data_IF_463163125449
#
_entry.id   IF_463163125449
#
_cell.length_a   1.000
_cell.length_b   1.000
_cell.length_c   1.000
_cell.angle_alpha   90.00
_cell.angle_beta   90.00
_cell.angle_gamma   90.00
#
_symmetry.space_group_name_H-M   'P 1'
#
loop_
_entity.id
_entity.type
_entity.pdbx_description
1 polymer ?
#
# COMPACT_ATOMS: atom_id res chain seq x y z
N UNK A 1 8.64 21.20 30.24
CA UNK A 1 8.36 20.24 28.68
C UNK A 1 9.53 20.52 27.81
N UNK A 2 9.86 21.78 27.45
CA UNK A 2 11.17 21.90 26.56
C UNK A 2 12.46 21.07 27.12
N UNK A 3 12.93 20.98 28.35
CA UNK A 3 14.10 20.38 28.33
C UNK A 3 13.79 18.56 28.46
N UNK A 4 12.65 18.38 28.86
CA UNK A 4 12.49 16.24 28.32
C UNK A 4 12.23 15.96 27.00
N UNK A 5 11.90 17.70 26.10
CA UNK A 5 11.80 17.12 24.87
C UNK A 5 13.23 16.94 24.06
N UNK A 6 14.02 18.09 24.48
CA UNK A 6 15.64 18.28 23.52
C UNK A 6 16.34 16.86 24.49
N UNK A 7 16.24 16.14 25.43
CA UNK A 7 16.88 15.11 25.51
C UNK A 7 16.35 13.67 24.97
N UNK A 8 15.27 13.53 24.27
CA UNK A 8 14.28 12.79 23.45
C UNK A 8 14.78 13.01 21.84
N UNK A 9 15.35 14.36 21.66
CA UNK A 9 15.67 14.16 20.26
C UNK A 9 17.15 13.82 20.02
N UNK A 10 17.74 13.92 21.25
CA UNK A 10 19.65 13.35 20.80
C UNK A 10 19.42 12.08 20.91
N UNK A 11 18.42 11.12 21.72
CA UNK A 11 18.36 9.85 22.00
C UNK A 11 17.54 9.36 20.22
N UNK A 12 17.06 10.38 19.89
CA UNK A 12 16.34 9.84 18.45
C UNK A 12 17.48 9.38 17.52
N UNK A 13 18.77 10.88 17.47
CA UNK A 13 20.02 10.96 16.35
C UNK A 13 20.48 10.12 16.71
N UNK A 14 20.45 9.38 17.99
CA UNK A 14 21.94 8.18 18.27
C UNK A 14 21.25 7.13 17.34
N UNK A 15 19.67 6.81 17.51
CA UNK A 15 19.29 5.77 17.22
C UNK A 15 18.52 5.81 15.42
N UNK A 16 18.90 6.69 15.04
CA UNK A 16 19.40 6.38 13.58
C UNK A 16 20.34 6.74 12.66
N UNK A 17 21.34 7.24 13.78
CA UNK A 17 22.76 7.15 13.56
C UNK A 17 23.41 5.52 13.79
N UNK A 18 22.37 4.87 15.01
CA UNK A 18 23.05 3.30 14.83
C UNK A 18 22.26 2.60 13.64
N UNK A 19 21.14 2.97 13.15
CA UNK A 19 21.28 2.67 11.95
C UNK A 19 21.89 2.35 10.86
N UNK A 20 22.68 3.80 10.58
CA UNK A 20 23.25 3.78 9.66
C UNK A 20 24.63 3.22 9.85
N UNK A 21 24.93 2.87 11.03
CA UNK A 21 26.15 2.35 11.26
C UNK A 21 25.70 0.44 11.30
N UNK A 22 25.07 0.08 11.00
CA UNK A 22 24.25 -1.61 11.07
C UNK A 22 23.99 -1.16 9.65
N UNK A 23 24.77 -0.23 8.55
CA UNK A 23 24.47 -0.55 6.98
C UNK A 23 23.19 -0.11 6.42
N UNK A 24 22.43 0.68 7.05
CA UNK A 24 21.31 1.54 6.23
C UNK A 24 22.21 3.20 5.72
N UNK A 25 22.03 2.91 4.10
CA UNK A 25 22.28 4.09 3.42
C UNK A 25 22.31 5.48 4.05
N UNK A 26 21.20 5.61 4.48
CA UNK A 26 20.14 6.84 4.87
C UNK A 26 18.92 6.84 5.14
N UNK A 27 18.39 7.67 6.28
CA UNK A 27 17.37 7.49 6.58
C UNK A 27 16.66 9.20 7.04
N UNK A 28 15.08 9.49 6.92
CA UNK A 28 14.56 10.45 7.54
C UNK A 28 13.21 9.68 8.40
N UNK A 29 13.42 10.78 9.59
CA UNK A 29 12.19 10.83 10.21
C UNK A 29 11.48 12.04 10.96
N UNK A 30 10.11 12.33 10.90
CA UNK A 30 9.59 13.28 11.37
C UNK A 30 8.58 12.68 12.19
N UNK A 31 8.65 13.99 12.94
CA UNK A 31 7.35 13.37 14.46
C UNK A 31 6.10 14.35 14.53
N UNK A 32 5.27 14.19 14.38
CA UNK A 32 4.07 15.15 14.48
C UNK A 32 3.13 15.08 15.83
N UNK A 33 2.34 15.82 15.95
CA UNK A 33 1.54 15.96 17.32
C UNK A 33 0.82 17.46 17.17
N UNK A 34 -0.58 17.05 16.90
CA UNK A 34 -1.00 17.93 16.77
C UNK A 34 -1.12 19.22 15.91
N UNK A 35 -0.57 18.61 15.00
CA UNK A 35 -0.13 20.13 13.87
C UNK A 35 1.39 20.24 14.13
N UNK A 36 1.83 20.50 14.97
CA UNK A 36 3.25 20.82 15.87
C UNK A 36 4.41 20.10 15.16
N UNK A 37 5.69 19.94 14.54
CA UNK A 37 6.58 18.88 14.42
C UNK A 37 7.16 19.32 15.63
N UNK A 38 7.27 17.73 16.25
CA UNK A 38 8.41 17.46 17.67
C UNK A 38 9.81 17.38 17.10
N UNK A 39 10.16 16.60 16.42
CA UNK A 39 11.19 16.19 15.68
C UNK A 39 11.38 16.06 13.93
N UNK A 40 12.35 16.19 13.40
CA UNK A 40 12.33 16.13 12.29
C UNK A 40 14.02 15.84 12.50
N UNK A 41 14.57 14.94 11.45
CA UNK A 41 15.75 14.47 11.34
C UNK A 41 16.05 13.78 10.17
N UNK A 42 17.33 13.94 9.37
CA UNK A 42 17.68 13.51 8.15
C UNK A 42 19.35 13.46 8.29
N UNK A 43 19.42 11.63 8.02
CA UNK A 43 20.60 11.01 8.05
C UNK A 43 21.48 10.29 7.02
N UNK A 44 22.36 10.31 6.44
CA UNK A 44 23.66 9.62 5.96
C UNK A 44 22.95 9.87 4.34
N UNK A 45 22.96 8.88 3.36
CA UNK A 45 23.31 9.99 2.12
C UNK A 45 21.73 8.51 0.81
N UNK A 46 21.66 9.78 0.21
CA UNK A 46 20.73 8.75 -0.93
C UNK A 46 21.22 7.89 -1.41
N UNK A 47 22.76 8.15 -2.13
CA UNK A 47 23.29 7.05 -3.04
C UNK A 47 25.05 7.06 -2.14
N UNK A 48 25.30 5.58 -2.42
CA UNK A 48 26.59 5.04 -1.25
C UNK A 48 27.88 5.81 -2.21
N UNK A 49 27.25 5.75 -3.63
CA UNK A 49 28.64 6.43 -4.69
C UNK A 49 28.65 7.42 -5.17
N UNK A 50 27.71 8.51 -4.94
CA UNK A 50 28.07 10.08 -4.96
C UNK A 50 27.70 10.77 -3.70
N UNK A 51 27.61 10.00 -2.47
CA UNK A 51 27.33 10.48 -1.27
C UNK A 51 26.72 11.68 -1.10
N UNK A 52 25.32 12.07 -1.79
CA UNK A 52 24.28 12.77 -1.88
C UNK A 52 23.31 12.73 -0.28
N UNK A 53 23.32 13.97 0.27
CA UNK A 53 23.09 13.68 1.07
C UNK A 53 21.65 13.42 1.45
N UNK A 54 20.98 12.97 2.20
CA UNK A 54 19.50 12.79 2.70
C UNK A 54 19.22 14.05 2.99
N UNK A 55 18.43 14.78 2.53
CA UNK A 55 17.78 15.93 3.14
C UNK A 55 15.91 15.84 2.99
N UNK A 56 15.45 16.82 3.53
CA UNK A 56 13.66 17.28 3.94
C UNK A 56 12.89 16.85 2.16
N UNK A 57 13.72 17.31 0.97
CA UNK A 57 13.36 17.53 -0.06
C UNK A 57 14.14 15.83 -0.62
N UNK A 58 14.43 14.94 -0.20
CA UNK A 58 14.86 13.47 -0.67
C UNK A 58 13.28 12.42 -0.74
N UNK A 59 13.25 12.09 -1.73
CA UNK A 59 11.99 11.05 -2.67
C UNK A 59 12.35 9.60 -1.77
N UNK A 60 11.79 8.75 -1.35
CA UNK A 60 11.26 7.48 -1.27
C UNK A 60 10.18 6.75 -2.07
N UNK A 61 10.35 5.96 -2.41
CA UNK A 61 9.66 4.71 -2.88
C UNK A 61 9.08 4.10 -1.23
N UNK A 62 7.16 4.30 -2.05
CA UNK A 62 6.55 4.03 -0.87
C UNK A 62 5.97 2.83 -0.74
N UNK A 63 6.24 1.65 -1.81
CA UNK A 63 5.66 0.48 -2.02
C UNK A 63 4.01 0.18 -1.28
N UNK A 64 4.57 -0.64 0.05
CA UNK A 64 2.87 -0.93 0.65
C UNK A 64 2.18 0.51 1.20
N UNK A 65 3.02 1.43 1.51
CA UNK A 65 2.69 2.35 1.88
C UNK A 65 1.70 3.19 1.02
N UNK A 66 2.24 2.70 -0.29
CA UNK A 66 0.74 3.50 -1.48
C UNK A 66 -0.38 3.33 -1.37
N UNK A 67 -1.04 1.96 -0.36
CA UNK A 67 -2.32 1.61 0.22
C UNK A 67 -2.75 2.49 1.16
N UNK A 68 -2.21 3.33 2.09
CA UNK A 68 -2.97 4.14 3.25
C UNK A 68 -3.58 5.22 1.78
N UNK A 69 -2.88 6.08 1.58
CA UNK A 69 -3.70 7.09 0.26
C UNK A 69 -4.76 6.59 -0.90
N UNK A 70 -4.28 4.84 -0.93
CA UNK A 70 -5.76 4.04 -1.88
C UNK A 70 -6.73 4.14 -0.78
N UNK A 71 -6.80 3.83 -0.02
CA UNK A 71 -7.67 3.22 1.19
C UNK A 71 -9.00 4.77 1.77
N UNK A 72 -7.51 5.91 1.75
CA UNK A 72 -8.27 6.68 2.27
C UNK A 72 -8.89 7.45 1.13
N UNK A 73 -8.47 7.71 -0.25
CA UNK A 73 -9.43 7.84 -1.35
C UNK A 73 -10.96 7.48 -0.92
N UNK A 74 -10.59 5.67 -0.95
CA UNK A 74 -11.91 5.21 -1.35
C UNK A 74 -13.13 5.15 -0.34
N UNK A 75 -12.57 5.28 1.19
CA UNK A 75 -13.34 5.94 1.92
C UNK A 75 -14.20 7.35 1.71
N UNK A 76 -13.22 8.29 1.19
CA UNK A 76 -13.43 9.44 0.75
C UNK A 76 -14.80 9.43 0.00
N UNK A 77 -14.96 8.58 -1.11
CA UNK A 77 -16.01 8.04 -1.78
C UNK A 77 -16.83 7.42 -1.26
N UNK A 78 -16.59 6.24 -0.39
CA UNK A 78 -17.77 5.65 0.08
C UNK A 78 -18.27 6.88 1.53
N UNK A 79 -17.80 8.15 1.81
CA UNK A 79 -18.43 9.03 2.29
C UNK A 79 -19.64 10.22 1.53
N UNK A 80 -19.10 10.30 -0.01
CA UNK A 80 -19.62 10.86 -0.86
C UNK A 80 -20.93 10.12 -1.44
N UNK A 81 -20.93 8.69 -0.97
CA UNK A 81 -22.30 7.62 -0.95
C UNK A 81 -22.44 7.44 -2.85
N UNK A 82 -20.83 6.86 -3.01
CA UNK A 82 -20.30 6.51 -4.12
C UNK A 82 -20.75 5.30 -4.73
N UNK A 83 -20.77 4.50 -3.58
CA UNK A 83 -20.98 2.81 -3.13
C UNK A 83 -21.23 2.45 -1.87
N UNK A 84 -21.48 1.38 -1.63
CA UNK A 84 -21.95 0.61 -0.15
C UNK A 84 -20.71 -0.41 -0.37
N UNK A 85 -20.27 -0.46 1.11
CA UNK A 85 -19.25 -1.73 1.45
C UNK A 85 -20.01 -3.03 1.03
N UNK A 86 -20.96 -3.15 1.00
CA UNK A 86 -22.03 -4.81 0.49
C UNK A 86 -21.48 -4.74 -0.99
N UNK A 87 -21.73 -3.23 -1.88
CA UNK A 87 -22.04 -3.67 -3.66
C UNK A 87 -21.11 -4.80 -3.56
N UNK A 88 -21.63 -5.76 -4.76
CA UNK A 88 -20.70 -6.63 -5.46
C UNK A 88 -19.41 -5.34 -6.35
N UNK A 89 -18.59 -5.87 -6.48
CA UNK A 89 -17.31 -5.12 -7.31
C UNK A 89 -17.72 -5.15 -9.01
N UNK A 90 -18.71 -6.68 -9.07
CA UNK A 90 -18.67 -6.57 -10.84
C UNK A 90 -19.37 -5.82 -11.16
N UNK A 91 -20.17 -4.86 -10.33
CA UNK A 91 -21.24 -3.47 -10.72
C UNK A 91 -20.53 -2.29 -11.55
N UNK A 92 -18.98 -2.24 -10.53
CA UNK A 92 -18.31 -1.60 -11.48
C UNK A 92 -17.03 -2.04 -12.21
N UNK A 93 -16.38 -3.17 -11.80
CA UNK A 93 -15.82 -4.20 -12.61
C UNK A 93 -16.45 -5.09 -13.28
N UNK A 94 -16.87 -5.09 -14.65
CA UNK A 94 -17.98 -5.78 -15.20
C UNK A 94 -17.03 -7.49 -15.24
N UNK A 95 -15.78 -7.74 -15.77
CA UNK A 95 -14.92 -8.67 -15.57
C UNK A 95 -15.04 -9.48 -14.68
N UNK A 96 -15.28 -8.76 -13.50
CA UNK A 96 -15.48 -9.54 -12.37
C UNK A 96 -16.83 -9.70 -11.78
N UNK A 97 -17.95 -10.01 -12.28
CA UNK A 97 -19.39 -10.48 -12.16
C UNK A 97 -19.40 -12.12 -11.65
N UNK A 98 -18.19 -12.60 -12.45
CA UNK A 98 -18.45 -13.86 -11.72
C UNK A 98 -16.54 -14.49 -11.73
N UNK A 99 -16.72 -15.12 -10.39
CA UNK A 99 -15.35 -15.59 -10.11
C UNK A 99 -15.30 -16.71 -9.64
N UNK A 100 -13.96 -17.14 -10.14
CA UNK A 100 -14.04 -19.15 -9.66
C UNK A 100 -13.10 -19.54 -8.77
N UNK A 101 -13.05 -20.11 -7.78
CA UNK A 101 -11.67 -20.65 -7.11
C UNK A 101 -11.74 -22.22 -6.68
N UNK A 102 -10.17 -22.11 -6.53
CA UNK A 102 -9.90 -23.57 -5.92
C UNK A 102 -10.10 -24.13 -5.61
N UNK A 103 -10.79 -25.67 -5.50
CA UNK A 103 -11.23 -26.30 -4.31
C UNK A 103 -10.44 -27.72 -3.95
N UNK A 104 -10.20 -27.53 -2.80
CA UNK A 104 -9.09 -28.61 -2.76
C UNK A 104 -9.62 -30.18 -1.76
N UNK A 105 -9.87 -30.87 -2.59
CA UNK A 105 -10.55 -31.97 -2.11
C UNK A 105 -9.28 -33.33 -0.91
N UNK A 106 -9.61 -33.70 0.23
CA UNK A 106 -8.67 -34.55 1.18
C UNK A 106 -7.83 -35.17 0.59
N UNK A 107 -8.29 -35.86 -0.59
CA UNK A 107 -7.51 -36.80 -1.76
C UNK A 107 -5.98 -36.43 -2.15
N UNK A 108 -6.14 -34.45 -2.32
CA UNK A 108 -5.04 -34.42 -2.88
C UNK A 108 -5.63 -33.61 -4.80
N UNK A 109 -6.64 -34.03 -5.00
CA UNK A 109 -7.41 -33.44 -6.16
C UNK A 109 -7.61 -31.76 -5.97
N UNK A 110 -7.46 -31.43 -6.94
CA UNK A 110 -8.12 -29.79 -6.76
C UNK A 110 -8.63 -29.39 -8.30
N UNK A 111 -10.17 -29.04 -7.63
CA UNK A 111 -11.56 -28.78 -8.72
C UNK A 111 -10.86 -27.09 -8.61
N UNK A 112 -11.65 -26.45 -10.09
CA UNK A 112 -12.14 -25.08 -10.32
C UNK A 112 -13.46 -25.32 -10.34
N UNK A 113 -13.99 -24.43 -9.34
CA UNK A 113 -15.35 -23.98 -8.92
C UNK A 113 -15.68 -22.35 -8.65
N UNK A 114 -17.12 -22.52 -9.46
CA UNK A 114 -17.59 -20.80 -8.69
C UNK A 114 -17.76 -20.48 -7.38
N UNK A 115 -17.29 -19.01 -7.12
CA UNK A 115 -17.21 -18.71 -5.73
C UNK A 115 -18.58 -18.55 -5.39
N UNK A 116 -18.85 -19.09 -3.89
CA UNK A 116 -19.82 -19.26 -3.01
C UNK A 116 -20.77 -17.59 -3.13
N UNK A 117 -20.34 -16.94 -3.17
CA UNK A 117 -20.93 -15.42 -3.91
C UNK A 117 -19.77 -14.51 -4.07
N UNK A 118 -19.97 -13.03 -5.03
CA UNK A 118 -19.06 -12.37 -5.68
C UNK A 118 -18.61 -11.67 -4.25
N UNK A 119 -16.97 -10.83 -4.90
CA UNK A 119 -16.44 -10.34 -4.30
C UNK A 119 -17.19 -8.56 -4.02
N UNK A 120 -17.38 -8.28 -2.66
CA UNK A 120 -17.75 -7.09 -2.46
C UNK A 120 -16.18 -6.06 -2.26
N UNK A 121 -17.06 -4.54 -2.07
CA UNK A 121 -16.06 -3.58 -2.23
C UNK A 121 -15.46 -4.03 -0.61
N UNK A 122 -15.99 -4.57 0.82
CA UNK A 122 -15.43 -4.83 1.79
C UNK A 122 -14.31 -5.64 2.06
N UNK A 123 -14.72 -7.05 1.20
CA UNK A 123 -13.54 -7.71 0.86
C UNK A 123 -12.43 -7.12 0.13
N UNK A 124 -12.34 -6.10 -0.48
CA UNK A 124 -11.31 -5.71 -1.16
C UNK A 124 -10.84 -4.49 -0.09
N UNK A 125 -11.24 -4.41 0.41
CA UNK A 125 -10.69 -3.35 1.87
C UNK A 125 -10.11 -4.07 2.61
N UNK A 126 -10.19 -5.26 2.96
CA UNK A 126 -10.09 -6.07 3.93
C UNK A 126 -8.81 -7.39 4.14
N UNK A 127 -8.53 -7.65 2.64
CA UNK A 127 -7.87 -7.97 2.11
C UNK A 127 -8.23 -9.31 2.13
N UNK A 128 -9.11 -9.59 1.78
CA UNK A 128 -10.39 -10.95 1.74
C UNK A 128 -10.79 -11.51 0.54
N UNK A 129 -10.51 -10.95 -1.03
CA UNK A 129 -10.83 -11.46 -2.20
C UNK A 129 -10.22 -12.91 -2.41
N UNK A 130 -9.10 -13.10 -1.87
CA UNK A 130 -8.59 -14.36 -2.43
C UNK A 130 -7.38 -14.35 -2.92
N UNK A 131 -6.64 -13.01 -3.38
CA UNK A 131 -6.19 -13.00 -4.12
C UNK A 131 -4.48 -12.35 -3.92
N UNK A 132 -3.66 -13.75 -3.28
CA UNK A 132 -2.38 -13.43 -3.25
C UNK A 132 -1.46 -12.75 -4.49
N UNK A 133 -0.32 -12.17 -4.14
CA UNK A 133 0.69 -11.97 -4.75
C UNK A 133 1.16 -12.86 -5.52
N UNK A 134 1.59 -13.30 -6.64
CA UNK A 134 2.26 -14.31 -7.51
C UNK A 134 3.68 -14.98 -6.60
N UNK A 135 4.53 -13.77 -6.02
CA UNK A 135 5.89 -14.22 -4.95
C UNK A 135 5.64 -14.27 -3.56
N UNK A 136 4.10 -15.02 -3.50
CA UNK A 136 3.70 -15.11 -1.65
C UNK A 136 4.54 -16.73 -1.46
N UNK A 137 5.15 -17.05 -0.63
CA UNK A 137 5.49 -17.76 0.19
C UNK A 137 4.80 -18.93 0.24
N UNK A 138 3.88 -18.55 0.65
CA UNK A 138 2.76 -19.64 1.05
C UNK A 138 2.42 -20.75 1.07
N UNK A 139 2.22 -22.03 1.03
CA UNK A 139 2.36 -23.30 0.21
C UNK A 139 0.98 -23.46 -0.38
N UNK A 140 0.38 -23.31 0.36
CA UNK A 140 -1.18 -23.38 -0.27
C UNK A 140 -1.79 -22.09 -1.76
N UNK A 141 -0.51 -21.39 -2.20
CA UNK A 141 -0.65 -20.78 -2.63
C UNK A 141 -0.22 -21.38 -4.13
N UNK A 142 0.39 -21.95 -4.16
CA UNK A 142 1.59 -22.30 -5.28
C UNK A 142 0.57 -22.61 -6.93
N UNK A 143 -0.35 -22.77 -6.85
CA UNK A 143 -1.61 -23.15 -7.68
C UNK A 143 -1.60 -22.26 -8.12
N UNK A 144 -2.75 -21.00 -6.99
CA UNK A 144 -3.03 -19.92 -7.24
C UNK A 144 -1.57 -18.69 -7.97
N UNK A 145 -0.61 -18.48 -7.58
CA UNK A 145 0.15 -18.31 -7.71
C UNK A 145 0.88 -18.50 -9.75
N UNK A 146 0.74 -19.68 -10.03
CA UNK A 146 1.23 -20.20 -11.29
C UNK A 146 -0.16 -19.54 -12.32
N UNK A 147 -1.42 -19.64 -11.67
CA UNK A 147 -2.57 -19.56 -12.64
C UNK A 147 -3.01 -17.86 -12.82
N UNK A 148 -2.26 -17.16 -11.70
CA UNK A 148 -2.37 -15.84 -11.69
C UNK A 148 -1.23 -15.16 -12.86
N UNK A 149 0.04 -15.91 -12.57
CA UNK A 149 1.35 -15.56 -13.35
C UNK A 149 0.92 -16.41 -15.06
N UNK A 150 0.24 -17.42 -15.17
CA UNK A 150 0.15 -17.53 -16.19
C UNK A 150 -1.44 -16.31 -17.24
N UNK A 151 -1.77 -16.35 -16.45
CA UNK A 151 -3.02 -14.88 -17.12
C UNK A 151 -1.90 -13.79 -17.08
N UNK A 152 -1.14 -13.39 -16.02
CA UNK A 152 -0.48 -11.85 -16.56
C UNK A 152 0.64 -12.33 -17.27
N UNK A 153 1.24 -13.07 -17.76
CA UNK A 153 2.42 -13.63 -18.21
C UNK A 153 2.38 -12.78 -19.69
N UNK A 154 1.19 -12.56 -20.48
CA UNK A 154 1.21 -11.91 -21.72
C UNK A 154 1.12 -10.15 -21.54
N UNK A 155 0.32 -9.85 -20.30
CA UNK A 155 0.75 -8.31 -20.49
C UNK A 155 2.43 -8.06 -19.72
N UNK A 156 3.12 -9.01 -19.10
CA UNK A 156 4.46 -8.97 -18.98
C UNK A 156 5.14 -8.66 -19.65
N UNK A 157 4.79 -9.65 -20.94
CA UNK A 157 5.59 -9.84 -22.15
C UNK A 157 5.47 -8.67 -23.14
N UNK A 158 4.08 -8.03 -23.04
CA UNK A 158 3.83 -6.41 -23.79
C UNK A 158 4.94 -5.61 -22.99
N UNK A 159 5.05 -5.65 -21.56
CA UNK A 159 6.00 -4.66 -21.55
C UNK A 159 4.71 -3.21 -20.62
N UNK A 160 4.06 -2.61 -21.45
CA UNK A 160 3.05 -1.60 -21.00
C UNK A 160 1.73 -2.15 -21.18
N UNK A 161 0.82 -1.59 -20.23
CA UNK A 161 -0.50 -1.87 -20.31
C UNK A 161 -1.14 -1.23 -18.71
N UNK A 162 -2.85 -1.02 -19.51
CA UNK A 162 -3.25 0.13 -18.62
C UNK A 162 -3.73 -1.02 -17.52
N UNK A 163 -4.49 -0.29 -15.91
CA UNK A 163 -5.05 -1.14 -15.33
C UNK A 163 -6.01 -1.68 -15.32
N UNK A 164 -7.05 -1.18 -16.72
CA UNK A 164 -7.93 -2.17 -17.14
C UNK A 164 -7.27 -3.34 -17.60
N UNK A 165 -6.59 -3.40 -18.31
CA UNK A 165 -6.09 -4.89 -19.23
C UNK A 165 -5.21 -5.79 -17.78
N UNK A 166 -4.77 -5.08 -16.98
CA UNK A 166 -4.11 -5.74 -15.38
C UNK A 166 -5.73 -6.25 -14.84
N UNK A 167 -6.24 -5.59 -14.67
CA UNK A 167 -7.81 -6.20 -13.91
C UNK A 167 -8.59 -7.05 -15.20
N UNK A 168 -8.42 -6.96 -16.12
CA UNK A 168 -8.86 -7.97 -17.25
C UNK A 168 -8.26 -9.40 -17.05
N UNK A 169 -7.01 -9.07 -16.65
CA UNK A 169 -6.34 -10.46 -17.13
C UNK A 169 -6.44 -11.36 -15.61
N UNK A 170 -5.90 -10.86 -14.84
CA UNK A 170 -6.19 -10.93 -13.15
C UNK A 170 -7.54 -12.06 -12.86
N UNK A 171 -9.07 -11.19 -13.59
CA UNK A 171 -10.01 -11.80 -13.50
C UNK A 171 -10.44 -13.48 -13.69
N UNK A 172 -9.28 -13.91 -15.13
CA UNK A 172 -9.67 -15.25 -15.26
C UNK A 172 -8.55 -15.98 -14.57
N UNK A 173 -7.63 -15.58 -13.24
CA UNK A 173 -7.47 -16.44 -12.76
C UNK A 173 -8.22 -16.82 -11.52
N UNK A 174 -8.76 -18.68 -10.89
CA UNK A 174 -9.14 -18.57 -9.87
C UNK A 174 -9.03 -18.07 -8.74
N UNK A 175 -9.56 -17.58 -7.86
CA UNK A 175 -9.27 -17.54 -6.75
C UNK A 175 -8.41 -18.53 -5.69
N UNK A 176 -7.83 -18.20 -4.38
CA UNK A 176 -7.24 -18.90 -3.48
C UNK A 176 -8.27 -19.57 -2.70
N UNK A 177 -9.32 -19.05 -2.42
CA UNK A 177 -10.77 -19.29 -1.55
C UNK A 177 -11.53 -18.48 -1.83
N UNK A 178 -12.77 -18.74 -1.20
CA UNK A 178 -14.17 -18.07 -1.09
C UNK A 178 -14.04 -16.79 -0.81
N UNK A 179 -14.45 -15.48 -1.74
CA UNK A 179 -13.81 -14.09 -0.63
C UNK A 179 -15.30 -14.27 0.39
N UNK A 180 -14.31 -13.06 1.14
CA UNK A 180 -14.41 -13.14 3.02
C UNK A 180 -14.31 -14.15 3.56
N UNK A 181 -13.78 -15.40 3.01
CA UNK A 181 -13.32 -16.33 4.14
C UNK A 181 -12.12 -16.57 4.43
N UNK A 182 -11.28 -16.44 4.04
CA UNK A 182 -9.37 -16.04 4.68
C UNK A 182 -8.92 -14.62 4.17
N UNK A 183 -8.12 -14.21 5.05
CA UNK A 183 -7.26 -12.93 5.05
C UNK A 183 -6.03 -13.36 4.46
N UNK A 184 -6.15 -12.68 3.07
CA UNK A 184 -4.94 -12.94 2.40
C UNK A 184 -4.14 -11.47 1.65
N UNK A 185 -2.92 -10.93 1.93
CA UNK A 185 -2.50 -10.04 1.44
C UNK A 185 -1.83 -9.80 0.26
N UNK A 186 -2.87 -9.20 -0.82
CA UNK A 186 -2.64 -9.35 -2.08
C UNK A 186 -2.53 -8.38 -2.99
N UNK A 187 -3.34 -8.92 -3.90
CA UNK A 187 -3.70 -8.13 -5.69
C UNK A 187 -5.00 -7.26 -5.42
N UNK A 188 -5.71 -7.27 -3.98
CA UNK A 188 -6.91 -6.22 -3.83
C UNK A 188 -6.95 -4.95 -3.92
N UNK A 189 -5.45 -4.37 -3.49
CA UNK A 189 -5.35 -2.76 -3.81
C UNK A 189 -5.54 -2.52 -5.37
N UNK A 190 -5.28 -3.51 -6.27
CA UNK A 190 -5.29 -2.94 -8.11
C UNK A 190 -7.15 -3.25 -8.13
N UNK A 191 -7.73 -3.57 -7.40
CA UNK A 191 -9.29 -4.16 -7.86
C UNK A 191 -9.98 -2.51 -6.86
N UNK A 192 -9.29 -2.16 -5.69
CA UNK A 192 -9.67 -0.40 -5.54
C UNK A 192 -9.38 0.36 -6.24
N UNK A 193 -8.15 0.24 -6.93
CA UNK A 193 -7.77 1.39 -7.85
C UNK A 193 -8.85 1.47 -8.98
N UNK A 194 -9.05 0.21 -9.28
CA UNK A 194 -9.89 0.33 -10.59
C UNK A 194 -11.58 0.77 -10.12
N UNK A 195 -11.93 0.47 -9.33
CA UNK A 195 -13.01 1.13 -8.59
C UNK A 195 -13.13 2.52 -8.19
N UNK A 196 -11.76 3.03 -8.37
CA UNK A 196 -11.71 4.91 -8.15
C UNK A 196 -12.24 5.09 -9.27
N UNK A 197 -11.55 4.39 -10.65
CA UNK A 197 -11.39 4.56 -12.06
C UNK A 197 -12.65 4.63 -12.02
N UNK A 198 -13.50 3.41 -12.06
CA UNK A 198 -14.72 3.29 -12.96
C UNK A 198 -16.19 4.21 -11.84
N UNK A 199 -15.77 4.70 -10.47
CA UNK A 199 -16.49 5.15 -9.69
C UNK A 199 -16.34 7.20 -10.57
N UNK A 200 -15.23 7.61 -9.95
CA UNK A 200 -14.91 8.71 -10.77
C UNK A 200 -15.02 9.30 -12.17
N UNK A 201 -14.85 8.04 -13.40
CA UNK A 201 -14.83 8.12 -14.77
C UNK A 201 -13.21 9.34 -14.83
N UNK A 202 -12.02 8.63 -14.36
CA UNK A 202 -10.75 9.33 -14.54
C UNK A 202 -9.58 8.18 -13.59
N UNK A 203 -8.65 8.29 -14.45
CA UNK A 203 -7.03 7.69 -13.87
C UNK A 203 -7.33 7.93 -12.68
N UNK A 204 -6.73 7.24 -11.48
CA UNK A 204 -6.79 6.99 -10.31
C UNK A 204 -5.65 7.99 -9.90
N UNK A 205 -4.55 8.03 -10.55
CA UNK A 205 -3.52 9.53 -9.74
C UNK A 205 -3.90 10.48 -9.93
N UNK A 206 -5.29 10.97 -11.02
CA UNK A 206 -5.77 12.27 -11.42
C UNK A 206 -6.46 12.32 -9.84
N UNK A 207 -7.21 11.92 -9.55
CA UNK A 207 -8.02 11.30 -8.32
C UNK A 207 -7.52 11.18 -7.16
N UNK A 208 -6.09 10.87 -6.91
CA UNK A 208 -5.09 10.87 -5.62
C UNK A 208 -5.00 12.80 -5.61
N UNK A 209 -4.75 13.49 -6.43
CA UNK A 209 -3.76 14.89 -6.95
C UNK A 209 -4.83 15.28 -6.59
N UNK A 210 -6.73 15.37 -7.10
CA UNK A 210 -7.95 16.01 -6.60
C UNK A 210 -7.98 16.39 -5.16
N UNK A 211 -8.15 14.92 -4.94
CA UNK A 211 -8.99 14.60 -3.47
C UNK A 211 -8.15 14.67 -2.52
N UNK A 212 -6.94 13.91 -2.68
CA UNK A 212 -6.23 14.23 -1.55
C UNK A 212 -5.07 15.14 -1.28
N UNK A 213 -4.04 14.93 -2.68
CA UNK A 213 -2.86 15.59 -2.57
C UNK A 213 -2.58 16.51 -2.61
N UNK A 214 -3.12 17.45 -3.67
CA UNK A 214 -3.58 19.30 -3.45
C UNK A 214 -4.60 19.49 -1.93
N UNK A 215 -5.27 19.05 -1.78
CA UNK A 215 -5.69 19.29 -0.40
C UNK A 215 -5.01 19.42 0.75
N UNK A 216 -3.71 18.10 0.74
CA UNK A 216 -2.84 18.29 1.76
C UNK A 216 -1.79 19.40 1.30
N UNK A 217 -1.35 19.58 0.22
CA UNK A 217 -0.37 20.16 -0.18
C UNK A 217 1.04 19.10 -0.75
N UNK A 218 1.03 17.97 -0.78
CA UNK A 218 1.75 16.96 -1.33
C UNK A 218 2.39 17.29 -2.47
N UNK A 219 2.96 18.00 -2.74
CA UNK A 219 3.26 18.37 -4.00
C UNK A 219 4.98 17.03 -4.56
N UNK A 220 5.10 16.76 -3.43
CA UNK A 220 6.21 15.85 -3.97
C UNK A 220 5.60 14.72 -3.83
N UNK A 221 4.31 14.08 -3.74
CA UNK A 221 4.10 12.41 -3.68
C UNK A 221 3.01 12.32 -5.33
N UNK A 222 3.80 11.05 -5.43
CA UNK A 222 2.80 10.61 -6.93
C UNK A 222 3.91 9.75 -7.84
N UNK A 223 2.57 8.74 -8.61
CA UNK A 223 3.01 7.74 -9.27
C UNK A 223 3.94 8.12 -10.25
N UNK A 224 4.11 8.88 -11.08
CA UNK A 224 4.71 9.08 -12.26
C UNK A 224 5.75 10.70 -11.99
N UNK A 225 7.06 10.74 -12.39
CA UNK A 225 7.90 11.26 -12.34
C UNK A 225 7.65 12.58 -13.00
N UNK A 226 7.77 13.78 -12.76
CA UNK A 226 6.95 14.69 -14.19
C UNK A 226 8.18 15.41 -14.92
N UNK A 227 9.31 15.18 -14.16
CA UNK A 227 10.63 15.35 -14.97
C UNK A 227 11.84 14.85 -14.05
N UNK A 228 12.76 14.41 -14.77
CA UNK A 228 14.14 14.09 -14.62
C UNK A 228 14.77 14.86 -13.27
N UNK A 229 14.31 16.30 -13.14
CA UNK A 229 14.99 16.60 -11.75
C UNK A 229 14.13 16.53 -10.67
N UNK A 230 12.79 15.65 -10.53
CA UNK A 230 12.08 15.55 -9.46
C UNK A 230 12.74 13.88 -9.25
N UNK A 231 13.11 12.82 -10.48
CA UNK A 231 13.61 11.65 -10.44
C UNK A 231 14.81 11.72 -9.64
N UNK A 232 16.01 12.95 -9.99
CA UNK A 232 17.10 12.32 -9.41
C UNK A 232 16.99 12.84 -7.82
N UNK A 233 15.87 13.43 -7.46
CA UNK A 233 15.42 13.39 -5.80
C UNK A 233 15.43 11.91 -5.32
N UNK A 234 15.33 11.35 -5.86
CA UNK A 234 14.99 9.76 -5.33
C UNK A 234 15.77 8.99 -4.54
N UNK A 235 15.88 8.41 -3.78
CA UNK A 235 16.92 7.42 -3.32
C UNK A 235 16.91 6.50 -3.97
N UNK A 236 18.75 5.85 -4.11
CA UNK A 236 19.02 4.86 -4.95
C UNK A 236 18.14 3.38 -3.91
N UNK A 237 17.43 2.55 -4.46
CA UNK A 237 17.05 1.11 -4.20
C UNK A 237 18.51 0.12 -3.99
N UNK A 238 19.10 -0.38 -2.61
CA UNK A 238 19.69 -1.16 -2.68
C UNK A 238 19.50 -2.47 -2.10
N UNK A 239 20.23 -3.58 -2.26
CA UNK A 239 20.28 -5.18 -2.21
C UNK A 239 21.56 -5.51 -1.25
N UNK A 240 21.37 -6.79 -0.67
CA UNK A 240 22.75 -7.34 -0.10
C UNK A 240 23.12 -7.88 -1.25
N UNK A 241 24.10 -8.13 -1.27
CA UNK A 241 24.56 -9.51 -2.11
C UNK A 241 24.95 -10.34 -1.56
N UNK A 242 25.27 -11.66 -1.82
CA UNK A 242 25.63 -13.17 -0.94
C UNK A 242 26.84 -12.85 0.44
N UNK A 243 27.36 -11.65 0.01
CA UNK A 243 28.80 -11.40 0.86
C UNK A 243 28.49 -10.79 1.87
N UNK A 244 26.90 -9.69 1.61
CA UNK A 244 26.10 -8.70 2.41
C UNK A 244 26.76 -7.52 1.82
N UNK A 245 27.44 -7.52 1.26
CA UNK A 245 27.33 -5.82 0.67
C UNK A 245 26.03 -4.85 -0.16
N UNK A 246 26.08 -4.36 0.21
CA UNK A 246 25.06 -3.03 -0.39
C UNK A 246 25.42 -2.93 -1.98
N UNK A 247 24.49 -3.15 -2.89
CA UNK A 247 24.71 -3.29 -4.50
C UNK A 247 23.36 -2.63 -4.72
N UNK A 248 23.52 -1.98 -6.14
CA UNK A 248 22.42 -1.51 -6.66
C UNK A 248 21.03 -2.41 -6.90
N UNK A 249 19.85 -2.53 -6.39
CA UNK A 249 18.47 -3.34 -6.05
C UNK A 249 18.12 -3.26 -7.71
N UNK A 250 17.37 -3.54 -8.13
CA UNK A 250 16.13 -3.94 -9.18
C UNK A 250 15.16 -2.46 -9.31
N UNK A 251 15.92 -2.03 -10.58
CA UNK A 251 15.45 -1.15 -11.23
C UNK A 251 13.92 -0.82 -11.85
N UNK A 252 13.16 -2.14 -12.14
CA UNK A 252 11.89 -2.30 -12.32
C UNK A 252 10.74 -1.25 -12.03
N UNK A 253 11.18 -0.65 -10.84
CA UNK A 253 10.19 -0.21 -10.29
C UNK A 253 10.28 1.34 -10.51
N UNK A 254 11.77 1.82 -11.07
CA UNK A 254 11.71 3.32 -11.33
C UNK A 254 11.88 3.34 -12.68
N UNK A 255 12.09 2.18 -13.64
CA UNK A 255 11.17 1.91 -15.19
C UNK A 255 9.83 2.84 -15.20
N UNK A 256 9.08 2.35 -14.26
CA UNK A 256 7.43 2.41 -14.18
C UNK A 256 7.21 3.96 -13.81
N UNK A 257 8.01 4.60 -13.24
CA UNK A 257 7.65 6.01 -12.88
C UNK A 257 8.29 6.98 -13.72
N UNK A 258 8.46 6.35 -15.18
CA UNK A 258 8.72 7.51 -16.44
C UNK A 258 7.38 7.26 -16.74
N UNK A 259 7.46 8.91 -17.67
CA UNK A 259 6.06 9.32 -18.19
C UNK A 259 6.24 7.88 -19.77
N UNK A 260 5.26 7.85 -20.31
CA UNK A 260 4.71 6.75 -21.44
C UNK A 260 5.02 6.00 -21.08
N UNK A 261 5.70 5.04 -19.90
CA UNK A 261 6.02 3.86 -19.60
C UNK A 261 5.50 3.15 -18.55
N UNK A 262 4.27 3.67 -18.11
CA UNK A 262 3.61 3.89 -17.00
C UNK A 262 2.90 2.32 -17.29
N UNK A 263 3.22 1.26 -16.35
CA UNK A 263 2.26 0.74 -16.07
C UNK A 263 1.29 1.04 -14.73
N UNK A 264 -0.04 1.35 -15.42
CA UNK A 264 -0.34 1.70 -14.35
C UNK A 264 -1.12 0.83 -13.35
N UNK A 265 -0.66 -0.20 -13.50
CA UNK A 265 -1.23 -1.30 -12.85
C UNK A 265 0.15 -1.53 -11.09
N UNK A 266 -0.26 -1.42 -10.08
CA UNK A 266 0.31 -1.98 -8.90
C UNK A 266 0.33 -0.46 -8.20
N UNK A 267 -0.35 -0.78 -7.64
CA UNK A 267 -0.70 0.49 -5.99
C UNK A 267 0.37 0.57 -5.18
N UNK A 268 1.29 -0.39 -5.26
CA UNK A 268 2.38 0.07 -4.93
C UNK A 268 4.02 0.73 -5.22
N UNK A 269 3.57 2.14 -6.10
CA UNK A 269 4.03 2.58 -7.17
C UNK A 269 3.90 4.06 -6.60
N UNK A 270 3.67 4.37 -5.58
CA UNK A 270 3.86 5.84 -5.09
C UNK A 270 5.92 6.34 -4.58
N UNK A 271 5.74 7.69 -5.09
CA UNK A 271 6.88 8.05 -4.31
C UNK A 271 6.38 9.33 -3.52
N UNK A 272 7.25 9.66 -2.72
CA UNK A 272 6.71 10.36 -1.39
C UNK A 272 8.04 10.95 -0.78
N UNK A 273 7.79 12.52 -0.16
CA UNK A 273 8.76 13.02 0.75
C UNK A 273 8.22 12.79 2.41
N UNK A 274 9.36 12.50 3.13
CA UNK A 274 8.56 12.29 4.66
C UNK A 274 7.65 13.34 4.85
N UNK A 275 8.09 14.48 4.54
CA UNK A 275 7.35 15.95 4.50
C UNK A 275 5.62 15.69 4.32
N UNK A 276 6.26 15.40 2.81
CA UNK A 276 4.07 14.93 2.20
C UNK A 276 3.72 13.65 2.97
N UNK A 277 4.39 12.76 3.53
CA UNK A 277 3.56 11.59 3.97
C UNK A 277 2.91 11.49 5.18
N UNK A 278 4.14 12.79 6.22
CA UNK A 278 3.49 13.22 7.28
C UNK A 278 2.12 13.74 7.07
N UNK A 279 2.11 14.90 6.33
CA UNK A 279 0.46 15.33 6.39
C UNK A 279 -0.51 14.72 6.28
N UNK A 280 -0.06 13.64 5.32
CA UNK A 280 -1.56 12.70 4.84
C UNK A 280 -1.78 11.57 6.79
N UNK A 281 -0.38 11.30 7.15
CA UNK A 281 -0.71 10.97 8.34
C UNK A 281 -1.63 11.62 9.40
N UNK A 282 -0.74 12.95 9.51
CA UNK A 282 -1.74 13.81 10.61
C UNK A 282 -2.98 14.44 10.27
N UNK A 283 -3.19 14.08 8.86
CA UNK A 283 -4.53 14.07 8.85
C UNK A 283 -5.73 13.46 9.18
N UNK A 284 -5.26 11.69 9.01
CA UNK A 284 -5.74 10.87 9.98
C UNK A 284 -5.54 10.84 11.07
N UNK A 285 -4.48 11.17 11.80
CA UNK A 285 -4.28 10.87 13.37
C UNK A 285 -5.45 12.18 13.68
N UNK A 286 -5.40 13.30 13.33
CA UNK A 286 -6.80 14.47 13.69
C UNK A 286 -7.63 14.55 13.04
N UNK A 287 -8.40 12.82 13.21
CA UNK A 287 -9.71 12.52 12.96
C UNK A 287 -10.46 13.27 11.28
N UNK A 288 -9.50 13.26 10.18
CA UNK A 288 -9.65 13.62 9.50
C UNK A 288 -9.60 15.17 8.86
N UNK A 289 -9.08 16.17 9.43
CA UNK A 289 -8.43 16.94 9.22
C UNK A 289 -7.04 17.81 9.57
N UNK A 290 -7.21 18.63 8.65
CA UNK A 290 -5.86 19.38 8.14
C UNK A 290 -5.44 20.42 7.99
N UNK A 291 -4.33 21.28 8.64
CA UNK A 291 -4.47 23.05 8.31
C UNK A 291 -6.38 23.55 8.42
N UNK A 292 -6.93 23.21 9.36
CA UNK A 292 -8.51 23.51 9.34
C UNK A 292 -8.83 22.75 8.68
N UNK A 293 -8.87 22.23 7.35
CA UNK A 293 -9.93 21.74 6.33
C UNK A 293 -9.94 19.97 6.60
N UNK A 294 -11.48 20.05 6.89
CA UNK A 294 -12.10 18.77 6.47
C UNK A 294 -12.01 17.86 5.49
N UNK A 295 -11.26 16.91 5.71
CA UNK A 295 -11.15 15.91 4.18
C UNK A 295 -11.98 14.60 4.66
N UNK A 296 -12.18 13.92 6.06
CA UNK A 296 -13.02 13.24 5.57
C UNK A 296 -13.69 13.32 7.39
N UNK A 297 -14.53 12.31 7.48
CA UNK A 297 -14.93 12.40 8.95
C UNK A 297 -14.55 11.58 10.09
N UNK A 298 -14.05 11.86 11.08
CA UNK A 298 -13.64 11.08 12.41
C UNK A 298 -14.31 9.55 12.54
N UNK A 299 -15.29 9.36 12.17
CA UNK A 299 -16.14 8.29 12.17
C UNK A 299 -16.08 7.12 11.11
N UNK A 300 -15.77 7.96 10.00
CA UNK A 300 -14.60 6.88 8.82
C UNK A 300 -13.41 6.16 9.08
N UNK A 301 -12.49 7.11 9.76
CA UNK A 301 -11.29 6.84 10.33
C UNK A 301 -11.52 5.93 11.19
N UNK A 302 -12.08 5.88 12.02
CA UNK A 302 -12.55 4.30 13.09
C UNK A 302 -12.93 3.35 12.59
N UNK A 303 -14.12 3.49 11.35
CA UNK A 303 -14.58 2.54 11.07
C UNK A 303 -13.05 1.87 10.16
N UNK A 304 -12.27 2.30 9.22
CA UNK A 304 -10.84 2.10 8.53
C UNK A 304 -10.52 1.40 9.52
N UNK A 305 -10.25 1.99 10.95
CA UNK A 305 -9.05 1.16 11.95
C UNK A 305 -9.56 0.16 12.23
N UNK A 306 -10.96 -0.32 12.72
CA UNK A 306 -11.58 -1.02 13.31
C UNK A 306 -11.28 -2.56 13.25
N UNK A 307 -11.05 -2.99 13.77
CA UNK A 307 -10.61 -4.30 13.31
C UNK A 307 -12.34 -5.56 12.75
N UNK A 308 -11.92 -5.63 11.00
CA UNK A 308 -12.51 -6.72 10.76
C UNK A 308 -12.55 -7.96 10.29
N UNK A 309 -11.89 -8.48 11.06
CA UNK A 309 -11.51 -10.26 10.92
C UNK A 309 -11.93 -10.83 11.48
N UNK A 310 -12.47 -12.26 11.27
CA UNK A 310 -13.50 -13.17 12.46
C UNK A 310 -11.88 -13.98 13.11
N UNK A 311 -12.36 -14.66 14.44
CA UNK A 311 -11.21 -15.25 15.04
C UNK A 311 -10.56 -16.30 13.97
N UNK A 312 -11.20 -16.94 12.96
CA UNK A 312 -10.58 -17.94 12.12
C UNK A 312 -9.58 -17.36 11.20
N UNK A 313 -10.30 -15.47 10.67
CA UNK A 313 -9.64 -15.06 9.90
C UNK A 313 -8.01 -14.20 10.64
N UNK A 314 -7.69 -13.92 11.85
CA UNK A 314 -6.45 -13.71 12.86
C UNK A 314 -5.90 -14.65 12.32
N UNK A 315 -6.42 -16.33 12.34
CA UNK A 315 -5.23 -17.45 12.43
C UNK A 315 -4.32 -17.33 10.74
N UNK A 316 -5.01 -16.55 10.05
CA UNK A 316 -4.57 -16.32 8.50
C UNK A 316 -3.50 -15.12 9.08
N UNK A 317 -3.71 -13.78 10.20
CA UNK A 317 -2.77 -13.21 10.10
C UNK A 317 -1.29 -12.99 10.62
N UNK A 318 -0.24 -12.69 10.00
CA UNK A 318 0.81 -13.16 10.21
C UNK A 318 1.46 -12.42 11.83
N UNK A 319 1.05 -11.56 12.09
CA UNK A 319 1.46 -10.92 13.33
C UNK A 319 0.44 -11.02 14.30
N UNK A 320 0.63 -11.27 15.86
CA UNK A 320 -0.06 -11.65 16.64
C UNK A 320 -0.51 -10.44 17.36
N UNK A 321 -1.39 -10.14 18.36
CA UNK A 321 -2.13 -9.15 18.82
C UNK A 321 -2.78 -7.70 17.88
N UNK A 322 -2.21 -8.26 16.43
CA UNK A 322 -2.66 -7.27 15.26
C UNK A 322 -4.08 -7.94 14.30
N UNK A 323 -4.97 -7.19 13.79
CA UNK A 323 -5.89 -7.32 12.93
C UNK A 323 -5.63 -6.29 11.54
N UNK A 324 -6.70 -6.09 10.57
CA UNK A 324 -7.12 -5.40 9.76
C UNK A 324 -8.32 -5.30 9.62
N UNK A 325 -8.54 -3.50 9.49
CA UNK A 325 -9.13 -3.09 8.67
C UNK A 325 -9.77 -2.84 7.68
N UNK A 326 -10.23 -1.68 7.27
CA UNK A 326 -10.33 -1.46 5.87
C UNK A 326 -8.79 -0.64 5.64
N UNK A 327 -8.10 -1.22 4.94
CA UNK A 327 -6.80 -0.73 4.27
C UNK A 327 -5.85 -0.64 5.28
N UNK A 328 -5.87 -0.78 7.14
CA UNK A 328 -5.10 -0.63 8.02
C UNK A 328 -4.71 -2.09 8.78
N UNK A 329 -3.84 -2.02 8.92
CA UNK A 329 -3.34 -3.13 9.93
C UNK A 329 -3.54 -2.42 11.07
N UNK A 330 -4.26 -2.83 11.99
CA UNK A 330 -4.75 -2.66 13.13
C UNK A 330 -4.19 -3.23 14.05
N UNK A 331 -4.22 -2.05 15.80
CA UNK A 331 -3.92 -3.06 17.31
C UNK A 331 -4.92 -3.65 17.88
N UNK A 332 -5.20 -4.74 18.12
CA UNK A 332 -6.10 -5.46 19.11
C UNK A 332 -5.73 -6.21 19.50
N UNK A 333 -4.61 -6.19 20.56
CA UNK A 333 -3.73 -6.38 21.62
C UNK A 333 -2.52 -5.90 21.88
N UNK A 334 -2.25 -4.91 22.16
CA UNK A 334 -1.29 -4.39 22.68
C UNK A 334 -0.36 -5.29 23.37
N UNK A 335 -0.38 -6.21 24.00
CA UNK A 335 0.19 -7.23 25.10
C UNK A 335 0.60 -8.16 24.35
N UNK A 336 0.00 -8.50 23.64
CA UNK A 336 0.27 -9.62 22.38
C UNK A 336 1.61 -9.00 21.03
N UNK A 337 0.89 -8.06 20.81
CA UNK A 337 1.71 -7.17 19.82
C UNK A 337 3.25 -6.72 20.25
N UNK A 338 4.08 -7.18 19.77
CA UNK A 338 5.73 -6.49 20.02
C UNK A 338 5.33 -5.23 19.88
N UNK A 339 4.89 -4.21 20.66
CA UNK A 339 4.84 -2.75 20.83
C UNK A 339 5.19 -2.87 22.20
N UNK A 340 6.14 -3.56 22.57
CA UNK A 340 7.21 -3.08 24.08
C UNK A 340 8.54 -2.65 23.45
N UNK A 341 8.16 -1.38 23.25
CA UNK A 341 9.29 -0.57 23.13
C UNK A 341 10.10 -0.32 23.83
#
# INVERSE_FOLDING_TARGET
>A
MEVSFMSNAKQIDQLLEGFLKRGLPGCGLKVVQYGNTLYEGYFGVTDIDTKTPVTKDTLFRQASMSKIPLYTVMMMLYERGKFLLTDPIGDYLPEWKTSTRYDRHPNGYVDIVPTSRPINIRDVMSMKCGLPYCNSAAPTHDLVMTGMQECMQPLWEKGSYTLKEHLSAMSKAPLACDPGTHWIYGFSSELAAGIIEAVCDKPVNDVFKEMLFDPLGMKDTAAIFPDEQTKNRLVTLYAKDPDGNLVPGPDFFDKKHLPGKENEAGWARLYSSVEDYSRLLQMLACGGVYDGTRLMSSTTIDLMRTNGLTREQLLDFPDKGYGYGLGFRTVIDPAAGDLNG
#
